data_IF_018514284517
#
_entry.id   IF_018514284517
#
_cell.length_a   1.000
_cell.length_b   1.000
_cell.length_c   1.000
_cell.angle_alpha   90.00
_cell.angle_beta   90.00
_cell.angle_gamma   90.00
#
_symmetry.space_group_name_H-M   'P 1'
#
loop_
_entity.id
_entity.type
_entity.pdbx_description
1 polymer ?
#
# COMPACT_ATOMS: atom_id res chain seq x y z
N UNK A 1 18.92 -51.61 -33.00
CA UNK A 1 19.46 -51.43 -31.99
C UNK A 1 20.56 -50.52 -31.58
N UNK A 2 20.69 -49.95 -30.27
CA UNK A 2 21.65 -49.02 -29.49
C UNK A 2 22.04 -47.91 -30.70
N UNK A 3 22.16 -46.65 -29.88
CA UNK A 3 22.04 -46.01 -28.54
C UNK A 3 22.40 -44.63 -29.30
N UNK A 4 21.59 -43.75 -28.78
CA UNK A 4 21.87 -42.26 -28.52
C UNK A 4 22.96 -41.54 -27.07
N UNK A 5 23.85 -41.25 -27.95
CA UNK A 5 24.89 -40.37 -26.80
C UNK A 5 25.06 -39.02 -27.54
N UNK A 6 24.83 -38.22 -26.95
CA UNK A 6 25.72 -36.80 -26.90
C UNK A 6 25.35 -35.52 -26.94
N UNK A 7 24.33 -34.97 -25.53
CA UNK A 7 23.89 -34.26 -25.29
C UNK A 7 23.93 -33.67 -24.16
N UNK A 8 25.00 -34.07 -23.19
CA UNK A 8 25.61 -33.65 -21.94
C UNK A 8 26.67 -32.99 -21.61
N UNK A 9 26.78 -31.65 -21.93
CA UNK A 9 28.11 -30.99 -22.03
C UNK A 9 27.59 -29.50 -22.17
N UNK A 10 25.90 -28.70 -21.81
CA UNK A 10 26.04 -27.36 -21.51
C UNK A 10 25.25 -27.07 -20.24
N UNK A 11 24.52 -28.10 -19.82
CA UNK A 11 24.12 -27.55 -18.42
C UNK A 11 24.96 -27.43 -17.20
N UNK A 12 26.12 -28.10 -16.96
CA UNK A 12 26.78 -27.74 -15.74
C UNK A 12 27.92 -26.10 -15.32
N UNK A 13 27.92 -25.65 -16.64
CA UNK A 13 28.82 -24.39 -16.65
C UNK A 13 27.78 -23.26 -16.25
N UNK A 14 26.81 -22.51 -16.33
CA UNK A 14 25.55 -22.09 -16.10
C UNK A 14 25.40 -21.87 -14.52
N UNK A 15 25.05 -23.32 -13.88
CA UNK A 15 25.22 -23.09 -12.41
C UNK A 15 26.35 -22.81 -11.12
N UNK A 16 27.49 -22.66 -12.25
CA UNK A 16 28.37 -22.49 -11.40
C UNK A 16 29.01 -20.81 -11.63
N UNK A 17 28.44 -20.12 -12.41
CA UNK A 17 28.40 -18.64 -12.48
C UNK A 17 27.03 -17.60 -11.92
N UNK A 18 26.32 -18.49 -11.72
CA UNK A 18 25.27 -18.22 -10.62
C UNK A 18 25.53 -18.04 -8.91
N UNK A 19 27.09 -18.78 -8.43
CA UNK A 19 27.09 -19.05 -7.36
C UNK A 19 28.35 -17.81 -7.16
N UNK A 20 28.97 -17.05 -8.10
CA UNK A 20 30.07 -16.32 -8.30
C UNK A 20 29.33 -14.80 -8.45
N UNK A 21 27.99 -14.67 -8.44
CA UNK A 21 27.34 -13.83 -8.83
C UNK A 21 26.80 -13.10 -7.24
N UNK A 22 26.62 -14.43 -6.09
CA UNK A 22 26.70 -13.86 -4.98
C UNK A 22 27.99 -13.40 -3.94
N UNK A 23 28.48 -14.05 -4.68
CA UNK A 23 30.38 -14.00 -4.21
C UNK A 23 30.91 -12.41 -3.77
N UNK A 24 30.61 -11.46 -5.35
CA UNK A 24 30.23 -10.34 -5.18
C UNK A 24 30.00 -8.85 -4.86
N UNK A 25 29.97 -9.25 -3.61
CA UNK A 25 30.11 -8.00 -3.22
C UNK A 25 30.89 -7.06 -2.56
N UNK A 26 31.92 -6.87 -3.86
CA UNK A 26 32.66 -6.06 -3.35
C UNK A 26 32.57 -4.64 -3.41
N UNK A 27 32.62 -4.05 -1.80
CA UNK A 27 33.47 -2.77 -1.69
C UNK A 27 32.97 -1.95 -2.22
N UNK A 28 32.14 -0.96 -1.78
CA UNK A 28 31.79 0.55 -1.52
C UNK A 28 32.18 1.48 -0.49
N UNK A 29 33.72 2.02 -1.04
CA UNK A 29 34.56 2.92 -0.02
C UNK A 29 33.27 3.51 0.61
N UNK A 30 33.04 3.71 1.86
CA UNK A 30 32.53 5.25 2.31
C UNK A 30 31.07 4.85 2.63
N UNK A 31 30.70 4.71 3.51
CA UNK A 31 29.21 4.84 4.16
C UNK A 31 28.37 3.94 4.35
N UNK A 32 28.36 2.86 5.03
CA UNK A 32 27.42 2.10 5.52
C UNK A 32 27.64 2.01 6.75
N UNK A 33 26.45 1.68 7.59
CA UNK A 33 26.93 1.32 9.40
C UNK A 33 27.70 0.11 9.81
N UNK A 34 28.58 0.47 10.18
CA UNK A 34 29.77 -0.24 10.71
C UNK A 34 29.61 -2.08 10.80
N UNK A 35 29.96 -2.64 9.70
CA UNK A 35 29.58 -3.73 10.01
C UNK A 35 29.97 -4.46 11.15
N UNK A 36 29.93 -5.18 12.32
CA UNK A 36 30.78 -5.44 12.82
C UNK A 36 31.44 -6.75 12.74
N UNK A 37 32.83 -6.24 12.65
CA UNK A 37 33.64 -7.53 11.99
C UNK A 37 33.24 -9.23 13.14
N UNK A 38 32.61 -10.09 12.22
CA UNK A 38 33.14 -11.32 12.97
C UNK A 38 33.81 -11.64 14.00
N UNK A 39 34.01 -12.13 15.05
CA UNK A 39 35.10 -12.80 15.97
C UNK A 39 35.57 -14.03 15.24
N UNK A 40 36.67 -14.49 15.92
CA UNK A 40 37.72 -15.47 15.28
C UNK A 40 36.45 -17.02 15.33
N UNK A 41 35.79 -16.78 17.05
CA UNK A 41 35.00 -17.81 17.22
C UNK A 41 34.19 -17.71 16.55
N UNK A 42 32.98 -17.02 15.67
CA UNK A 42 31.73 -16.68 15.02
C UNK A 42 31.20 -18.11 14.68
N UNK A 43 29.89 -18.62 14.85
CA UNK A 43 29.93 -19.75 14.18
C UNK A 43 29.50 -19.94 12.31
N UNK A 44 29.66 -20.35 12.13
CA UNK A 44 29.50 -21.11 10.48
C UNK A 44 28.48 -20.86 9.78
N UNK A 45 27.41 -20.42 10.74
CA UNK A 45 25.77 -20.14 9.88
C UNK A 45 25.75 -18.18 9.72
N UNK A 46 27.22 -17.60 10.82
CA UNK A 46 26.67 -16.34 10.42
C UNK A 46 27.26 -15.74 9.22
N UNK A 47 28.34 -16.44 8.65
CA UNK A 47 28.82 -16.31 7.78
C UNK A 47 28.18 -16.60 6.07
N UNK A 48 27.99 -17.91 6.34
CA UNK A 48 27.43 -19.06 5.54
C UNK A 48 26.15 -19.68 6.41
N UNK A 49 25.19 -18.92 5.97
CA UNK A 49 23.38 -19.39 6.68
C UNK A 49 23.42 -20.73 5.57
N UNK A 50 22.61 -21.74 6.29
CA UNK A 50 22.16 -22.89 5.79
C UNK A 50 21.40 -22.80 4.57
N UNK A 51 21.81 -23.46 3.64
CA UNK A 51 20.37 -23.65 2.32
C UNK A 51 19.66 -24.17 2.45
N UNK A 52 19.03 -24.03 2.86
CA UNK A 52 17.63 -24.82 2.18
C UNK A 52 16.31 -24.41 1.14
N UNK A 53 16.15 -25.48 0.59
CA UNK A 53 15.01 -25.13 -0.37
C UNK A 53 13.72 -24.91 0.28
N UNK A 54 13.20 -24.83 1.32
CA UNK A 54 12.19 -24.42 1.86
C UNK A 54 11.95 -23.58 2.90
N UNK A 55 13.05 -23.08 3.44
CA UNK A 55 13.27 -21.87 4.61
C UNK A 55 14.34 -20.74 3.86
N UNK A 56 14.13 -19.63 4.26
CA UNK A 56 15.01 -18.48 3.95
C UNK A 56 15.76 -18.29 5.82
N UNK A 57 16.68 -18.02 5.56
CA UNK A 57 17.73 -17.83 6.92
C UNK A 57 17.60 -16.35 6.99
N UNK A 58 17.93 -15.53 7.28
CA UNK A 58 18.21 -14.28 7.76
C UNK A 58 18.80 -14.09 9.28
N UNK A 59 20.06 -13.45 9.01
CA UNK A 59 21.07 -13.21 10.35
C UNK A 59 20.96 -11.93 10.80
N UNK A 60 20.88 -11.95 11.99
CA UNK A 60 20.62 -9.97 12.65
C UNK A 60 21.78 -9.94 13.82
N UNK A 61 22.11 -8.47 14.04
CA UNK A 61 22.93 -8.45 15.17
C UNK A 61 22.61 -7.42 15.80
N UNK A 62 23.14 -7.07 17.19
CA UNK A 62 22.69 -6.38 17.70
C UNK A 62 24.52 -6.31 18.82
N UNK A 63 25.05 -5.02 18.89
CA UNK A 63 26.40 -4.61 19.92
C UNK A 63 25.88 -4.25 21.52
N UNK A 64 24.58 -4.13 21.90
CA UNK A 64 24.17 -3.79 22.91
C UNK A 64 23.50 -5.28 23.74
N UNK A 65 23.74 -6.30 22.99
CA UNK A 65 23.21 -7.88 23.46
C UNK A 65 21.77 -7.65 23.73
N UNK A 66 20.87 -6.74 23.03
CA UNK A 66 19.60 -6.95 22.86
C UNK A 66 19.15 -7.65 21.81
N UNK A 67 18.08 -8.70 22.19
CA UNK A 67 18.04 -10.23 21.45
C UNK A 67 16.35 -9.23 20.88
N UNK A 68 15.58 -8.14 21.01
CA UNK A 68 14.70 -7.85 20.29
C UNK A 68 15.39 -7.22 19.44
N UNK A 69 16.43 -6.29 19.72
CA UNK A 69 16.95 -5.35 18.58
C UNK A 69 17.59 -6.12 17.31
N UNK A 70 18.71 -7.34 17.82
CA UNK A 70 18.52 -8.17 17.02
C UNK A 70 17.80 -9.05 16.05
N UNK A 71 17.27 -9.37 16.33
CA UNK A 71 15.29 -9.92 15.99
C UNK A 71 14.84 -8.93 14.89
N UNK A 72 15.05 -8.00 15.06
CA UNK A 72 14.42 -6.85 14.42
C UNK A 72 15.97 -6.39 13.37
N UNK A 73 16.96 -6.36 13.91
CA UNK A 73 17.85 -6.64 12.31
C UNK A 73 17.61 -7.31 11.07
N UNK A 74 17.34 -8.70 12.26
CA UNK A 74 17.30 -10.20 11.29
C UNK A 74 16.21 -10.17 10.74
N UNK A 75 15.19 -9.41 11.03
CA UNK A 75 13.74 -9.25 9.83
C UNK A 75 14.12 -7.95 8.77
N UNK A 76 15.11 -6.98 9.06
CA UNK A 76 15.26 -6.22 8.40
C UNK A 76 15.93 -6.81 7.51
N UNK A 77 17.21 -7.95 7.41
CA UNK A 77 17.63 -8.55 6.10
C UNK A 77 16.85 -9.49 5.89
N UNK A 78 15.77 -10.28 6.17
CA UNK A 78 15.15 -10.90 5.38
C UNK A 78 13.98 -10.27 4.85
N UNK A 79 13.61 -8.99 4.86
CA UNK A 79 13.07 -7.96 4.67
C UNK A 79 13.66 -7.34 3.10
N UNK A 80 15.01 -7.29 3.38
CA UNK A 80 15.56 -6.75 2.23
C UNK A 80 16.07 -7.82 1.17
N UNK A 81 15.99 -9.07 1.52
CA UNK A 81 15.71 -10.59 0.85
C UNK A 81 14.75 -10.56 -0.10
N UNK A 82 13.51 -10.10 0.33
CA UNK A 82 12.67 -10.30 -0.03
C UNK A 82 11.75 -9.26 -0.81
N UNK A 83 12.81 -8.18 -1.02
CA UNK A 83 12.43 -5.94 -1.49
C UNK A 83 11.24 -6.34 -0.77
N UNK A 84 11.40 -5.66 0.34
CA UNK A 84 10.08 -5.16 1.09
C UNK A 84 10.41 -4.10 1.70
N UNK A 85 9.74 -2.82 2.19
CA UNK A 85 9.88 -1.59 3.09
C UNK A 85 9.75 -2.12 4.60
N UNK A 86 10.38 -1.82 5.91
CA UNK A 86 9.97 -2.14 7.07
C UNK A 86 9.65 -0.08 7.31
N UNK A 87 8.53 0.00 8.48
CA UNK A 87 8.47 1.04 9.28
C UNK A 87 8.65 0.39 10.45
N UNK A 88 10.16 0.78 11.31
CA UNK A 88 10.25 0.91 13.03
C UNK A 88 9.01 2.54 13.06
N UNK A 89 8.65 1.46 14.26
CA UNK A 89 7.88 2.83 15.02
C UNK A 89 9.27 3.16 16.17
N UNK A 90 9.36 4.51 15.73
CA UNK A 90 10.23 5.68 16.41
C UNK A 90 11.77 5.75 16.57
N UNK A 91 12.08 6.48 14.70
CA UNK A 91 13.30 6.38 14.98
C UNK A 91 13.36 7.87 13.62
N UNK A 92 13.74 8.94 13.38
CA UNK A 92 14.30 9.80 12.17
C UNK A 92 15.46 9.67 11.52
N UNK A 93 14.68 9.34 9.83
CA UNK A 93 15.06 9.70 8.91
C UNK A 93 16.44 9.14 8.21
N UNK A 94 16.44 9.04 6.75
CA UNK A 94 17.04 8.81 5.98
C UNK A 94 18.69 8.04 5.64
N UNK A 95 18.57 7.03 5.33
CA UNK A 95 19.36 7.20 3.62
C UNK A 95 19.07 5.51 3.29
N UNK A 96 19.05 5.87 1.88
CA UNK A 96 18.48 4.97 0.63
C UNK A 96 17.81 4.32 -0.15
N UNK A 97 16.68 5.39 -0.47
CA UNK A 97 16.04 4.71 -1.83
C UNK A 97 16.05 3.30 -2.15
N UNK A 98 15.27 2.28 -2.21
CA UNK A 98 15.27 1.42 -3.08
C UNK A 98 13.96 1.66 -3.95
N UNK A 99 14.83 1.63 -5.38
CA UNK A 99 13.41 1.87 -6.68
C UNK A 99 12.26 1.43 -6.72
N UNK A 100 11.23 2.25 -6.88
CA UNK A 100 9.95 2.26 -7.12
C UNK A 100 9.75 0.83 -8.08
N UNK A 101 8.52 0.01 -7.92
CA UNK A 101 8.29 -0.71 -8.09
C UNK A 101 7.60 -0.37 -9.48
N UNK A 102 8.02 -0.59 -10.55
CA UNK A 102 7.14 0.08 -12.13
C UNK A 102 5.64 -0.22 -12.00
N UNK A 103 5.39 0.80 -12.09
CA UNK A 103 3.54 1.34 -11.67
C UNK A 103 3.29 1.27 -9.95
N UNK A 104 3.60 2.51 -9.68
CA UNK A 104 2.62 2.90 -8.90
C UNK A 104 1.93 2.05 -7.32
N UNK A 105 2.41 0.98 -7.07
CA UNK A 105 2.09 0.41 -5.92
C UNK A 105 2.79 0.62 -4.63
N UNK A 106 1.78 0.78 -3.61
CA UNK A 106 2.31 1.18 -2.63
C UNK A 106 3.37 0.15 -1.80
N UNK A 107 4.39 0.92 -1.24
CA UNK A 107 5.33 -0.45 -0.36
C UNK A 107 4.75 -1.43 0.69
N UNK A 108 4.57 -2.31 0.43
CA UNK A 108 4.54 -3.09 1.69
C UNK A 108 4.77 -3.37 2.61
N UNK A 109 4.51 -3.14 3.73
CA UNK A 109 4.85 -3.62 5.42
C UNK A 109 5.05 -4.73 5.99
N UNK A 110 6.23 -4.70 6.63
CA UNK A 110 6.59 -6.29 6.92
C UNK A 110 5.95 -6.62 8.35
N UNK A 111 5.61 -6.02 9.12
CA UNK A 111 5.09 -6.36 10.37
C UNK A 111 4.74 -7.50 10.66
N UNK A 112 3.50 -7.39 9.75
CA UNK A 112 3.22 -8.83 9.75
C UNK A 112 3.75 -10.45 8.61
N UNK A 113 5.07 -10.43 8.82
CA UNK A 113 5.66 -11.82 8.21
C UNK A 113 4.83 -13.07 8.84
N UNK A 114 3.68 -13.68 9.06
CA UNK A 114 3.91 -14.91 9.87
C UNK A 114 4.80 -15.92 10.14
N UNK A 115 4.64 -16.59 10.65
CA UNK A 115 6.06 -17.85 10.57
C UNK A 115 7.47 -17.55 10.85
N UNK A 116 7.79 -16.57 11.08
CA UNK A 116 9.79 -16.17 11.59
C UNK A 116 9.90 -16.63 13.01
N UNK A 117 10.61 -17.79 13.33
CA UNK A 117 11.22 -18.34 14.14
C UNK A 117 12.69 -18.05 13.94
N UNK A 118 13.09 -17.91 15.75
CA UNK A 118 14.25 -17.82 16.15
C UNK A 118 15.09 -19.01 16.46
N UNK A 119 16.01 -19.28 14.93
CA UNK A 119 16.56 -20.85 14.81
C UNK A 119 17.63 -21.24 15.59
N UNK A 120 18.35 -19.98 15.41
CA UNK A 120 19.77 -19.89 16.50
C UNK A 120 19.84 -18.62 17.04
N UNK A 121 20.70 -18.60 18.18
CA UNK A 121 21.48 -17.40 18.85
C UNK A 121 23.07 -17.83 19.22
N UNK A 122 23.91 -16.69 18.75
CA UNK A 122 24.86 -16.61 19.57
C UNK A 122 25.42 -15.38 20.49
N UNK A 123 26.19 -15.83 20.82
CA UNK A 123 26.33 -14.43 22.52
C UNK A 123 27.64 -14.18 22.42
N UNK A 124 28.47 -13.40 21.64
CA UNK A 124 29.80 -13.21 21.35
C UNK A 124 29.74 -11.80 22.33
N UNK A 125 31.40 -11.58 22.99
CA UNK A 125 32.02 -10.70 23.44
C UNK A 125 31.16 -9.48 23.23
N UNK A 126 31.16 -9.50 21.47
CA UNK A 126 30.98 -7.92 21.07
C UNK A 126 29.56 -7.17 20.75
N UNK A 127 29.03 -8.72 20.69
CA UNK A 127 27.55 -8.42 19.81
C UNK A 127 26.64 -10.04 20.59
N UNK A 128 25.61 -9.76 20.40
CA UNK A 128 24.66 -10.95 20.08
C UNK A 128 24.38 -10.84 18.65
N UNK A 129 24.67 -12.27 18.36
CA UNK A 129 24.04 -12.73 17.07
C UNK A 129 22.64 -13.96 16.99
N UNK A 130 21.70 -13.51 16.12
CA UNK A 130 20.88 -14.27 15.94
C UNK A 130 20.03 -14.59 14.32
N UNK A 131 19.89 -15.84 14.24
CA UNK A 131 19.76 -16.44 13.11
C UNK A 131 17.89 -16.51 12.87
N UNK A 132 16.93 -16.01 12.22
CA UNK A 132 15.74 -16.25 12.37
C UNK A 132 15.55 -16.85 10.61
N UNK A 133 14.56 -18.16 10.33
CA UNK A 133 13.98 -18.89 9.85
C UNK A 133 13.07 -18.66 8.93
N UNK A 134 12.48 -18.56 7.94
CA UNK A 134 11.18 -18.34 7.47
C UNK A 134 10.67 -19.60 6.00
N UNK A 135 9.59 -19.73 7.13
CA UNK A 135 8.98 -20.82 5.69
C UNK A 135 7.95 -20.01 4.27
N UNK A 136 8.89 -19.27 3.14
CA UNK A 136 8.08 -18.84 2.20
C UNK A 136 7.50 -19.52 1.45
N UNK A 137 7.11 -21.13 1.53
CA UNK A 137 6.19 -21.38 0.69
C UNK A 137 4.94 -21.76 1.42
N UNK A 138 4.91 -22.23 2.72
CA UNK A 138 4.00 -22.06 4.01
C UNK A 138 3.01 -20.39 3.89
N UNK A 139 3.98 -19.23 3.74
CA UNK A 139 3.58 -18.22 3.88
C UNK A 139 2.67 -18.01 1.99
N UNK A 140 3.17 -18.66 1.37
CA UNK A 140 2.69 -18.19 -0.16
C UNK A 140 1.12 -19.34 0.27
N UNK A 141 1.32 -20.46 0.36
CA UNK A 141 -0.14 -20.95 0.63
C UNK A 141 -0.90 -20.31 1.57
N UNK A 142 -1.03 -20.07 2.27
CA UNK A 142 -1.17 -18.80 3.65
C UNK A 142 -2.17 -17.86 2.89
N UNK A 143 -1.38 -17.40 2.10
CA UNK A 143 -2.43 -15.85 1.45
C UNK A 143 -2.73 -16.69 0.41
N UNK A 144 -2.49 -17.69 -0.75
CA UNK A 144 -3.67 -18.22 -1.35
C UNK A 144 -4.62 -18.59 -0.96
N UNK A 145 -4.88 -19.16 0.11
CA UNK A 145 -6.13 -19.66 0.98
C UNK A 145 -6.81 -18.55 1.34
N UNK A 146 -6.52 -17.48 1.88
CA UNK A 146 -7.05 -15.84 2.39
C UNK A 146 -7.50 -15.41 1.27
N UNK A 147 -7.08 -15.28 0.12
CA UNK A 147 -7.18 -15.11 -1.38
C UNK A 147 -8.73 -15.51 -1.50
N UNK A 148 -8.64 -17.21 -2.15
CA UNK A 148 -9.76 -18.05 -1.81
C UNK A 148 -10.62 -17.23 -1.10
N UNK A 149 -10.58 -17.62 0.13
CA UNK A 149 -11.50 -16.86 1.05
C UNK A 149 -12.39 -15.27 0.76
N UNK A 150 -11.21 -14.34 0.32
CA UNK A 150 -12.21 -13.34 0.16
C UNK A 150 -12.58 -13.14 -1.40
N UNK A 151 -12.44 -13.78 -2.30
CA UNK A 151 -12.65 -14.20 -3.25
C UNK A 151 -14.42 -14.80 -3.60
N UNK A 152 -14.57 -15.70 -2.12
CA UNK A 152 -15.19 -16.09 -1.27
C UNK A 152 -16.66 -15.46 -0.87
N UNK A 153 -16.30 -14.61 -0.05
CA UNK A 153 -16.90 -13.41 0.50
C UNK A 153 -17.13 -12.04 -0.55
N UNK A 154 -16.75 -11.88 -1.47
CA UNK A 154 -16.87 -11.00 -2.31
C UNK A 154 -17.72 -11.28 -3.46
N UNK A 155 -17.33 -12.00 -3.74
CA UNK A 155 -19.35 -13.32 -4.39
C UNK A 155 -20.19 -13.11 -3.78
N UNK A 156 -20.31 -13.72 -2.24
CA UNK A 156 -21.45 -13.71 -1.62
C UNK A 156 -21.87 -12.14 -1.62
N UNK A 157 -20.89 -11.17 -0.76
CA UNK A 157 -21.65 -9.87 -1.08
C UNK A 157 -22.10 -9.40 -2.37
N UNK A 158 -21.63 -9.57 -3.65
CA UNK A 158 -22.24 -9.53 -4.57
C UNK A 158 -23.43 -10.15 -4.97
N UNK A 159 -23.56 -11.36 -5.07
CA UNK A 159 -24.91 -12.05 -4.86
C UNK A 159 -25.77 -12.15 -3.92
N UNK A 160 -25.86 -11.19 -2.54
CA UNK A 160 -26.38 -10.99 -1.38
C UNK A 160 -26.77 -8.91 -1.83
N UNK A 161 -26.44 -8.48 -3.03
CA UNK A 161 -27.14 -7.22 -3.85
C UNK A 161 -28.21 -7.62 -3.61
N UNK A 162 -28.83 -6.24 -2.44
CA UNK A 162 -30.50 -7.06 -2.48
C UNK A 162 -31.67 -6.97 -3.83
N UNK A 163 -32.04 -8.36 -4.28
CA UNK A 163 -33.53 -8.45 -4.60
C UNK A 163 -34.23 -7.78 -3.21
N UNK A 164 -34.72 -5.98 -4.02
CA UNK A 164 -35.19 -5.66 -2.81
C UNK A 164 -36.93 -6.16 -2.85
N UNK A 165 -37.44 -6.57 -1.85
CA UNK A 165 -39.01 -5.78 -1.86
C UNK A 165 -39.15 -5.42 0.08
N UNK A 166 -38.52 -3.89 -0.07
CA UNK A 166 -38.60 -2.84 0.74
C UNK A 166 -38.88 -1.58 0.49
N UNK A 167 -40.10 -0.81 0.28
CA UNK A 167 -40.43 0.27 -0.39
C UNK A 167 -39.40 1.46 -0.13
N UNK A 168 -38.34 1.56 0.72
CA UNK A 168 -37.71 2.85 1.17
C UNK A 168 -36.22 3.12 0.84
N UNK A 169 -35.78 2.25 -0.07
CA UNK A 169 -34.12 2.70 -0.67
C UNK A 169 -34.11 2.48 -1.70
N UNK A 170 -33.84 3.78 -2.22
CA UNK A 170 -33.25 4.40 -3.27
C UNK A 170 -32.05 3.21 -4.21
N UNK A 171 -32.40 3.00 -5.15
CA UNK A 171 -31.36 2.30 -6.28
C UNK A 171 -29.81 2.87 -5.94
N UNK A 172 -29.59 3.87 -5.64
CA UNK A 172 -28.35 4.16 -5.19
C UNK A 172 -27.88 4.26 -4.29
N UNK A 173 -28.93 4.50 -3.23
CA UNK A 173 -28.72 4.03 -1.74
C UNK A 173 -28.08 2.43 -1.84
N UNK A 174 -28.86 1.24 -2.30
CA UNK A 174 -28.43 -0.12 -2.48
C UNK A 174 -27.05 -0.43 -2.95
N UNK A 175 -27.19 0.46 -4.18
CA UNK A 175 -25.49 0.56 -4.88
C UNK A 175 -24.31 1.22 -4.33
N UNK A 176 -24.66 2.21 -3.04
CA UNK A 176 -24.14 2.92 -2.32
C UNK A 176 -23.59 1.98 -1.04
N UNK A 177 -24.62 1.11 -0.46
CA UNK A 177 -24.57 0.04 0.77
C UNK A 177 -23.34 -1.10 0.13
N UNK A 178 -24.08 -1.65 -1.08
CA UNK A 178 -22.81 -2.58 -1.81
C UNK A 178 -21.74 -2.09 -2.38
N UNK A 179 -21.60 -1.00 -2.63
CA UNK A 179 -20.21 -0.26 -2.88
C UNK A 179 -19.39 -0.73 -1.25
N UNK A 180 -19.75 -0.26 -0.46
CA UNK A 180 -19.27 0.18 0.95
C UNK A 180 -19.21 -1.21 1.41
N UNK A 181 -19.64 -2.13 1.29
CA UNK A 181 -19.39 -3.62 1.53
C UNK A 181 -18.61 -4.32 1.01
N UNK A 182 -18.31 -3.67 0.06
CA UNK A 182 -16.88 -4.46 -1.37
C UNK A 182 -15.89 -4.12 -1.23
N UNK A 183 -15.84 -2.59 -0.90
CA UNK A 183 -14.50 -2.04 -1.01
C UNK A 183 -13.36 -2.37 0.08
N UNK A 184 -13.90 -2.76 1.22
CA UNK A 184 -12.56 -3.56 2.02
C UNK A 184 -12.28 -4.58 2.11
N UNK A 185 -13.29 -5.38 1.43
CA UNK A 185 -12.61 -6.45 0.66
C UNK A 185 -11.91 -6.74 -0.58
N UNK A 186 -12.74 -6.36 -1.45
CA UNK A 186 -11.60 -5.91 -2.33
C UNK A 186 -9.81 -5.36 -2.18
N UNK A 187 -9.69 -4.37 -1.18
CA UNK A 187 -8.82 -3.44 -0.54
C UNK A 187 -7.90 -4.63 0.03
N UNK A 188 -8.46 -5.50 0.79
CA UNK A 188 -7.62 -6.55 1.57
C UNK A 188 -7.05 -7.91 0.42
N UNK A 189 -8.11 -7.96 -0.37
CA UNK A 189 -7.30 -8.97 -1.36
C UNK A 189 -6.48 -8.35 -2.36
N UNK A 190 -6.46 -7.16 -2.38
CA UNK A 190 -5.08 -6.55 -3.17
C UNK A 190 -4.21 -6.80 -2.74
N UNK A 191 -4.30 -6.51 -1.33
CA UNK A 191 -3.02 -6.90 -0.40
C UNK A 191 -2.48 -7.53 -0.33
N UNK A 192 -3.52 -9.24 -0.26
CA UNK A 192 -3.00 -10.14 -0.52
C UNK A 192 -2.34 -10.51 -1.45
N UNK A 193 -3.17 -9.74 -2.73
CA UNK A 193 -2.46 -10.52 -3.60
C UNK A 193 -0.82 -10.05 -3.96
N UNK A 194 -0.49 -8.60 -3.42
CA UNK A 194 0.58 -8.01 -3.29
C UNK A 194 1.69 -8.32 -2.93
N UNK A 195 1.44 -9.26 -1.63
CA UNK A 195 1.95 -9.71 -1.01
C UNK A 195 2.48 -11.60 -1.75
N UNK A 196 1.52 -12.37 -2.23
CA UNK A 196 1.32 -13.50 -2.72
C UNK A 196 2.53 -13.44 -3.64
N UNK A 197 2.47 -12.17 -4.56
CA UNK A 197 3.50 -11.63 -5.85
C UNK A 197 5.08 -11.89 -4.98
N UNK A 198 5.08 -10.98 -3.84
CA UNK A 198 6.26 -11.43 -3.02
C UNK A 198 6.68 -12.44 -2.70
N UNK A 199 5.53 -13.48 -2.56
CA UNK A 199 5.99 -14.83 -1.70
C UNK A 199 6.38 -15.92 -2.49
N UNK A 200 5.47 -15.78 -4.16
CA UNK A 200 5.86 -16.66 -5.17
C UNK A 200 5.31 -16.46 -6.39
N UNK A 201 5.76 -15.03 -6.56
CA UNK A 201 5.69 -14.30 -7.97
C UNK A 201 4.92 -14.10 -8.32
N UNK A 202 4.96 -13.59 -9.74
CA UNK A 202 3.22 -12.98 -10.73
C UNK A 202 2.50 -14.52 -10.98
N UNK A 203 3.47 -15.63 -11.61
CA UNK A 203 2.31 -16.44 -11.98
C UNK A 203 1.35 -16.96 -10.99
N UNK A 204 1.66 -17.42 -9.52
CA UNK A 204 0.91 -17.55 -8.61
C UNK A 204 0.04 -17.01 -8.54
N UNK A 205 0.05 -15.15 -8.58
CA UNK A 205 -1.46 -14.15 -8.33
C UNK A 205 -2.44 -14.64 -9.82
N UNK A 206 -1.63 -14.88 -10.95
CA UNK A 206 -2.49 -15.15 -11.79
C UNK A 206 -3.82 -16.53 -12.08
N UNK A 207 -3.15 -17.63 -10.94
CA UNK A 207 -4.15 -18.39 -10.84
C UNK A 207 -5.42 -18.66 -9.84
N UNK A 208 -5.37 -17.39 -9.13
CA UNK A 208 -6.22 -16.83 -8.64
C UNK A 208 -7.91 -17.14 -9.33
N UNK A 209 -8.67 -17.51 -8.74
CA UNK A 209 -10.11 -17.48 -9.35
C UNK A 209 -11.17 -15.94 -10.22
N UNK A 210 -10.05 -15.03 -9.35
CA UNK A 210 -10.97 -13.58 -9.88
C UNK A 210 -9.32 -12.78 -10.32
N UNK A 211 -9.23 -12.00 -10.87
CA UNK A 211 -7.88 -11.30 -11.65
C UNK A 211 -8.83 -9.80 -10.64
N UNK A 212 -7.64 -9.23 -10.32
CA UNK A 212 -7.16 -7.89 -9.84
C UNK A 212 -8.06 -7.07 -10.65
N UNK A 213 -8.21 -6.62 -12.08
CA UNK A 213 -8.72 -6.51 -12.80
C UNK A 213 -10.07 -6.55 -13.32
N UNK A 214 -10.46 -7.81 -13.04
CA UNK A 214 -12.35 -8.33 -12.81
C UNK A 214 -12.60 -7.56 -12.09
N UNK A 215 -12.29 -7.35 -10.28
CA UNK A 215 -12.29 -7.14 -9.35
C UNK A 215 -12.76 -5.68 -9.51
N UNK A 216 -11.85 -4.59 -9.62
CA UNK A 216 -11.72 -3.41 -10.02
C UNK A 216 -13.07 -2.92 -11.02
N UNK A 217 -13.16 -3.66 -11.97
CA UNK A 217 -14.47 -3.99 -13.30
C UNK A 217 -15.32 -3.73 -12.70
N UNK A 218 -15.90 -4.99 -11.50
CA UNK A 218 -16.92 -4.95 -10.95
C UNK A 218 -16.94 -4.03 -10.02
N UNK A 219 -16.08 -3.45 -9.07
CA UNK A 219 -16.91 -2.29 -7.90
C UNK A 219 -16.48 -1.14 -8.68
N UNK A 220 -16.03 -0.88 -9.78
CA UNK A 220 -16.42 -0.04 -10.70
C UNK A 220 -17.66 0.24 -11.00
N UNK A 221 -18.31 -1.08 -11.89
CA UNK A 221 -19.63 -1.16 -12.13
C UNK A 221 -20.56 -0.52 -11.02
N UNK A 222 -20.54 -1.55 -9.99
CA UNK A 222 -21.35 -0.62 -8.93
C UNK A 222 -21.22 0.70 -8.64
N UNK A 223 -20.39 1.59 -8.31
CA UNK A 223 -19.85 2.66 -8.22
C UNK A 223 -20.33 3.35 -9.06
N UNK A 224 -20.40 2.93 -10.02
CA UNK A 224 -20.52 3.53 -11.26
C UNK A 224 -22.50 4.16 -11.48
N UNK A 225 -23.32 3.37 -10.87
CA UNK A 225 -24.56 3.71 -10.65
C UNK A 225 -24.52 4.88 -9.44
N UNK A 226 -23.81 5.32 -9.08
CA UNK A 226 -23.43 6.14 -7.58
C UNK A 226 -22.89 7.41 -9.17
N UNK A 227 -24.11 8.17 -9.31
CA UNK A 227 -23.72 9.75 -10.12
C UNK A 227 -23.45 10.38 -9.28
N UNK A 228 -22.27 11.71 -9.26
CA UNK A 228 -22.01 12.48 -8.43
C UNK A 228 -21.16 13.52 -9.19
N UNK A 229 -21.98 14.49 -8.68
CA UNK A 229 -21.82 16.15 -9.64
C UNK A 229 -20.84 16.83 -8.81
N UNK A 230 -19.64 16.78 -8.80
CA UNK A 230 -18.48 17.53 -8.26
C UNK A 230 -18.39 19.46 -8.92
N UNK A 231 -19.20 20.28 -7.84
CA UNK A 231 -19.46 21.84 -8.17
C UNK A 231 -18.00 22.55 -6.97
N UNK A 232 -17.19 22.55 -8.31
CA UNK A 232 -16.11 23.30 -7.35
C UNK A 232 -16.24 25.00 -7.62
N UNK A 233 -15.96 25.75 -6.25
CA UNK A 233 -15.51 27.18 -6.53
C UNK A 233 -14.54 27.98 -6.98
N UNK A 234 -14.48 28.69 -7.24
CA UNK A 234 -13.36 29.24 -8.75
C UNK A 234 -12.27 29.74 -8.25
N UNK A 235 -12.45 29.65 -7.14
CA UNK A 235 -10.82 29.33 -6.35
C UNK A 235 -10.09 28.04 -5.85
N UNK A 236 -11.08 27.15 -6.78
CA UNK A 236 -10.51 25.63 -6.64
C UNK A 236 -10.17 25.58 -8.33
N UNK A 237 -10.64 25.97 -8.96
CA UNK A 237 -10.33 25.87 -10.64
C UNK A 237 -9.16 24.80 -10.62
N UNK A 238 -8.16 25.03 -10.42
CA UNK A 238 -6.92 24.88 -10.93
C UNK A 238 -6.54 23.44 -10.45
N UNK A 239 -7.27 22.95 -9.71
CA UNK A 239 -7.08 21.73 -9.19
C UNK A 239 -8.58 21.00 -8.82
N UNK A 240 -9.68 21.19 -9.66
CA UNK A 240 -10.42 20.68 -9.90
C UNK A 240 -11.03 19.41 -10.94
N UNK A 241 -9.64 19.36 -12.18
CA UNK A 241 -9.24 17.89 -12.63
C UNK A 241 -8.57 17.16 -11.98
N UNK A 242 -8.13 17.30 -10.89
CA UNK A 242 -7.17 16.55 -9.80
C UNK A 242 -8.16 15.90 -8.49
N UNK A 243 -9.41 16.99 -8.49
CA UNK A 243 -10.29 16.98 -7.28
C UNK A 243 -11.19 15.47 -7.96
N UNK A 244 -11.56 15.70 -9.58
CA UNK A 244 -12.54 14.74 -9.91
C UNK A 244 -11.71 13.32 -10.35
N UNK A 245 -10.59 13.57 -10.56
CA UNK A 245 -9.37 12.37 -10.72
C UNK A 245 -9.62 11.65 -9.20
N UNK A 246 -9.61 12.22 -8.30
CA UNK A 246 -9.20 11.64 -7.19
C UNK A 246 -10.64 10.62 -6.78
N UNK A 247 -11.81 11.58 -7.03
CA UNK A 247 -13.05 10.61 -6.64
C UNK A 247 -13.34 10.00 -7.89
N UNK A 248 -13.54 9.59 -9.21
CA UNK A 248 -13.32 8.40 -10.08
C UNK A 248 -12.27 7.94 -9.80
N UNK A 249 -10.95 7.62 -9.65
CA UNK A 249 -9.88 6.93 -8.83
C UNK A 249 -10.94 5.84 -7.60
N UNK A 250 -12.25 6.33 -6.86
CA UNK A 250 -12.97 5.28 -6.39
C UNK A 250 -13.82 4.98 -6.68
N UNK A 251 -13.72 4.55 -7.74
CA UNK A 251 -15.00 4.11 -8.88
C UNK A 251 -16.09 4.99 -9.27
N UNK A 252 -16.23 6.31 -8.36
CA UNK A 252 -17.33 7.37 -8.40
C UNK A 252 -17.50 7.46 -9.85
N UNK A 253 -19.11 7.77 -10.51
CA UNK A 253 -19.47 8.77 -11.51
C UNK A 253 -19.44 9.47 -11.91
N UNK A 254 -18.54 10.81 -12.02
CA UNK A 254 -18.15 12.13 -12.35
C UNK A 254 -18.98 12.84 -13.25
N UNK A 255 -20.55 12.96 -12.76
CA UNK A 255 -21.36 13.94 -14.24
C UNK A 255 -21.56 15.14 -14.05
N UNK A 256 -20.55 16.45 -14.81
CA UNK A 256 -20.91 17.56 -14.07
C UNK A 256 -21.40 18.18 -15.33
N UNK A 257 -22.48 18.73 -14.03
CA UNK A 257 -23.94 19.29 -14.98
C UNK A 257 -24.80 18.92 -14.82
N UNK A 258 -25.14 17.61 -14.55
CA UNK A 258 -26.21 16.92 -14.43
C UNK A 258 -27.62 17.52 -13.70
N UNK A 259 -28.33 17.46 -14.00
CA UNK A 259 -28.97 18.41 -13.51
C UNK A 259 -29.96 17.48 -12.14
N UNK A 260 -29.57 16.29 -12.06
CA UNK A 260 -30.21 15.14 -11.07
C UNK A 260 -29.30 14.16 -11.04
N UNK A 261 -27.74 14.31 -10.28
CA UNK A 261 -27.25 13.65 -10.28
C UNK A 261 -28.21 12.75 -8.82
N UNK A 262 -27.16 11.90 -8.44
CA UNK A 262 -27.35 10.94 -7.05
C UNK A 262 -26.88 11.89 -6.36
N UNK A 263 -25.59 12.27 -6.11
CA UNK A 263 -25.18 12.75 -4.97
C UNK A 263 -24.75 14.21 -5.88
N UNK A 264 -24.80 15.44 -4.99
CA UNK A 264 -24.01 16.59 -5.37
C UNK A 264 -22.97 16.71 -4.34
N UNK A 265 -21.73 16.92 -4.39
CA UNK A 265 -20.23 17.40 -3.65
C UNK A 265 -20.18 18.56 -4.07
N UNK A 266 -20.36 19.91 -2.51
CA UNK A 266 -19.80 21.39 -3.13
C UNK A 266 -18.66 21.53 -2.27
N UNK A 267 -17.63 21.97 -3.31
CA UNK A 267 -16.06 22.15 -2.92
C UNK A 267 -15.96 23.38 -2.91
N UNK A 268 -15.94 24.07 -0.96
CA UNK A 268 -15.23 25.24 -1.35
C UNK A 268 -13.98 26.00 -0.59
N UNK A 269 -12.95 26.68 -0.60
CA UNK A 269 -12.03 27.52 0.17
C UNK A 269 -12.51 28.88 0.45
N UNK A 270 -12.78 28.79 1.40
CA UNK A 270 -13.14 30.27 2.29
C UNK A 270 -12.16 30.57 2.79
N UNK A 271 -12.15 31.80 3.51
CA UNK A 271 -11.03 32.71 3.92
C UNK A 271 -9.59 32.48 3.49
N UNK A 272 -9.53 32.96 2.06
CA UNK A 272 -7.63 32.63 1.92
C UNK A 272 -7.35 34.48 2.57
N UNK A 273 -6.70 33.58 3.79
CA UNK A 273 -6.31 35.48 4.14
C UNK A 273 -4.48 35.07 3.66
N UNK A 274 -4.00 35.66 2.83
CA UNK A 274 -2.49 36.16 2.67
C UNK A 274 -1.94 37.28 3.48
N UNK A 275 -1.30 37.00 4.63
CA UNK A 275 -0.19 37.37 5.66
C UNK A 275 0.73 37.70 5.22
N UNK A 276 1.86 38.90 5.32
CA UNK A 276 3.44 38.88 5.03
C UNK A 276 3.79 39.04 6.70
N UNK A 277 4.58 37.74 7.09
CA UNK A 277 4.73 37.29 8.31
C UNK A 277 6.37 37.14 8.24
N UNK A 278 7.74 37.84 8.82
CA UNK A 278 8.66 37.75 8.73
C UNK A 278 8.93 37.79 7.44
N UNK A 279 8.34 37.93 6.82
CA UNK A 279 9.16 38.20 4.81
C UNK A 279 8.71 36.94 4.06
N UNK A 280 8.02 36.25 4.88
CA UNK A 280 7.36 34.66 4.34
C UNK A 280 5.87 35.23 3.94
N UNK A 281 5.50 34.94 2.87
CA UNK A 281 3.70 34.61 2.25
C UNK A 281 3.55 33.75 2.97
N UNK A 282 2.66 34.02 3.70
CA UNK A 282 1.32 33.16 4.31
C UNK A 282 -0.05 33.11 3.90
N UNK A 283 -0.15 31.77 3.76
CA UNK A 283 -2.21 31.59 3.72
C UNK A 283 -2.22 30.36 4.26
N UNK A 284 -3.49 31.21 5.15
CA UNK A 284 -4.65 30.53 5.65
C UNK A 284 -5.76 30.27 5.05
N UNK A 285 -6.44 29.43 4.90
CA UNK A 285 -7.47 29.06 3.94
C UNK A 285 -8.66 27.89 4.94
N UNK A 286 -9.72 27.99 4.98
CA UNK A 286 -10.69 27.05 5.52
C UNK A 286 -10.93 25.86 4.01
N UNK A 287 -11.02 24.89 3.50
CA UNK A 287 -11.51 24.20 2.58
C UNK A 287 -13.02 23.65 3.47
N UNK A 288 -13.70 23.60 2.42
CA UNK A 288 -15.36 23.03 3.17
C UNK A 288 -15.74 22.21 2.00
N UNK A 289 -16.20 21.24 2.04
CA UNK A 289 -16.66 20.07 0.92
C UNK A 289 -17.83 19.56 2.20
N UNK A 290 -19.18 19.70 0.86
CA UNK A 290 -20.82 19.46 1.52
C UNK A 290 -20.89 18.76 0.19
N UNK A 291 -21.63 17.54 0.94
CA UNK A 291 -22.63 16.28 0.66
C UNK A 291 -23.93 16.62 0.69
N UNK A 292 -24.83 16.49 -0.83
CA UNK A 292 -26.11 16.55 -0.80
C UNK A 292 -26.85 15.31 -1.30
N UNK A 293 -27.76 15.73 -1.02
CA UNK A 293 -28.47 14.13 -1.98
C UNK A 293 -29.21 14.95 -3.58
N UNK A 294 -28.76 14.57 -4.26
CA UNK A 294 -29.28 15.09 -5.40
C UNK A 294 -30.69 15.31 -6.02
N UNK A 295 -31.88 14.73 -5.77
CA UNK A 295 -32.83 14.53 -5.67
C UNK A 295 -33.45 15.69 -4.70
N UNK A 296 -32.95 15.39 -3.48
CA UNK A 296 -33.84 16.50 -2.27
C UNK A 296 -33.02 17.65 -1.66
N UNK A 297 -31.81 17.69 -2.23
CA UNK A 297 -31.20 18.38 -1.40
C UNK A 297 -30.47 18.61 -0.10
N UNK A 298 -30.97 17.35 0.48
CA UNK A 298 -30.32 17.10 2.10
C UNK A 298 -29.34 16.87 1.69
N UNK A 299 -28.92 18.08 2.74
CA UNK A 299 -27.49 17.51 3.78
C UNK A 299 -27.19 16.07 4.33
N UNK A 300 -26.32 15.92 3.60
CA UNK A 300 -26.28 13.75 4.06
C UNK A 300 -24.24 14.58 4.71
N UNK A 301 -23.84 15.14 4.87
CA UNK A 301 -22.74 15.18 5.56
C UNK A 301 -21.47 16.16 5.15
N UNK A 302 -19.78 16.07 5.53
CA UNK A 302 -19.39 16.93 4.73
C UNK A 302 -17.73 17.63 5.38
N UNK A 303 -17.05 18.03 5.06
CA UNK A 303 -15.33 18.05 5.78
C UNK A 303 -15.47 19.65 5.92
N UNK A 304 -14.97 20.17 7.16
CA UNK A 304 -14.90 21.80 7.24
C UNK A 304 -13.20 21.65 7.89
N UNK A 305 -11.95 21.99 7.20
CA UNK A 305 -10.78 21.94 7.58
C UNK A 305 -9.79 23.32 7.34
N UNK A 306 -9.37 23.70 8.49
CA UNK A 306 -8.69 24.97 8.37
C UNK A 306 -7.22 24.49 7.92
N UNK A 307 -6.70 24.98 6.89
CA UNK A 307 -5.19 25.05 6.57
C UNK A 307 -4.46 25.96 6.42
N UNK A 308 -2.90 25.85 7.00
CA UNK A 308 -2.00 27.28 6.83
C UNK A 308 -0.97 26.46 5.70
N UNK A 309 -0.30 27.44 5.13
CA UNK A 309 0.97 27.64 4.38
C UNK A 309 1.56 28.96 4.53
N UNK A 310 3.17 28.11 4.74
CA UNK A 310 3.68 29.44 4.58
C UNK A 310 5.34 29.36 3.42
N UNK A 311 5.51 30.15 2.65
CA UNK A 311 6.78 29.99 1.85
C UNK A 311 7.24 31.03 1.36
N UNK A 312 8.37 31.50 0.93
CA UNK A 312 9.05 32.96 0.28
C UNK A 312 8.28 33.49 -0.45
N UNK A 313 7.52 32.59 -1.82
CA UNK A 313 6.48 33.39 -2.73
C UNK A 313 5.25 32.62 -2.51
N UNK A 314 4.27 33.63 -3.00
CA UNK A 314 2.35 33.32 -2.57
C UNK A 314 2.31 31.94 -3.45
N UNK A 315 2.79 32.00 -4.85
CA UNK A 315 3.06 30.60 -5.53
C UNK A 315 3.18 29.32 -5.20
N UNK A 316 4.42 29.69 -4.30
CA UNK A 316 4.52 28.03 -3.72
C UNK A 316 3.86 28.12 -2.47
N UNK A 317 3.51 28.94 -1.55
CA UNK A 317 2.26 28.77 -0.36
C UNK A 317 1.34 27.98 -1.39
N UNK A 318 0.84 28.80 -2.17
CA UNK A 318 -0.71 28.20 -3.15
C UNK A 318 -0.23 26.68 -3.61
N UNK A 319 0.60 25.78 -3.96
CA UNK A 319 0.87 24.93 -4.46
C UNK A 319 1.60 24.17 -3.15
N UNK A 320 1.42 24.57 -2.05
CA UNK A 320 1.91 23.86 -1.36
C UNK A 320 0.62 23.29 -0.18
N UNK A 321 -0.49 24.76 -0.42
CA UNK A 321 -1.90 24.77 0.40
C UNK A 321 -2.94 23.76 -0.66
N UNK A 322 -2.97 23.63 -1.87
CA UNK A 322 -3.16 22.80 -2.94
C UNK A 322 -3.02 21.22 -2.28
N UNK A 323 -1.47 20.89 -2.60
CA UNK A 323 -0.59 19.41 -1.75
C UNK A 323 -1.72 19.08 -0.75
N UNK A 324 -2.11 20.05 0.28
CA UNK A 324 -2.79 19.35 1.49
C UNK A 324 -3.99 19.36 1.08
N UNK A 325 -4.62 20.50 0.98
CA UNK A 325 -6.27 20.09 0.48
C UNK A 325 -6.07 18.77 -0.51
N UNK A 326 -5.40 18.53 -0.90
CA UNK A 326 -5.52 17.39 -2.06
C UNK A 326 -5.14 15.81 -1.46
N UNK A 327 -4.27 15.87 -0.42
CA UNK A 327 -4.49 14.45 0.50
C UNK A 327 -5.82 14.69 1.66
N UNK A 328 -6.13 15.77 1.99
CA UNK A 328 -7.24 15.80 2.69
C UNK A 328 -8.48 15.00 1.98
N UNK A 329 -8.83 15.60 1.03
CA UNK A 329 -9.65 15.03 -0.13
C UNK A 329 -9.90 14.04 -0.32
N UNK A 330 -8.57 13.15 -0.67
CA UNK A 330 -8.18 11.64 -0.62
C UNK A 330 -8.36 10.88 0.35
N UNK A 331 -8.27 11.66 1.75
CA UNK A 331 -8.36 10.83 2.94
C UNK A 331 -9.65 10.80 3.46
N UNK A 332 -10.48 12.20 3.26
CA UNK A 332 -11.93 12.03 3.42
C UNK A 332 -12.78 11.08 2.38
N UNK A 333 -12.68 11.37 1.40
CA UNK A 333 -13.11 10.49 0.37
C UNK A 333 -12.80 8.59 0.53
N UNK A 334 -11.92 8.67 1.14
CA UNK A 334 -11.13 7.15 1.55
C UNK A 334 -12.71 6.60 2.59
N UNK A 335 -12.13 7.71 3.85
CA UNK A 335 -12.86 7.22 5.17
C UNK A 335 -13.96 7.88 5.39
N UNK A 336 -14.61 9.13 5.29
CA UNK A 336 -15.48 9.61 5.54
C UNK A 336 -16.85 10.07 4.79
N UNK A 337 -16.53 10.01 3.65
CA UNK A 337 -17.15 10.30 2.54
C UNK A 337 -18.76 8.86 2.84
N UNK A 338 -17.88 7.37 2.86
CA UNK A 338 -18.32 6.53 3.36
C UNK A 338 -19.78 7.19 4.48
N UNK A 339 -19.68 7.71 5.23
CA UNK A 339 -20.58 7.88 6.11
C UNK A 339 -22.15 8.73 5.78
N UNK A 340 -21.57 9.50 4.43
CA UNK A 340 -22.74 10.24 3.49
C UNK A 340 -23.22 9.32 2.93
N UNK A 341 -22.24 8.62 2.13
CA UNK A 341 -23.10 7.25 1.67
C UNK A 341 -24.22 6.49 2.42
N UNK A 342 -23.84 5.96 3.45
CA UNK A 342 -25.06 5.30 4.54
C UNK A 342 -26.45 5.91 4.65
N UNK A 343 -26.06 7.43 4.89
CA UNK A 343 -27.66 8.43 4.68
C UNK A 343 -28.17 8.03 3.44
N UNK A 344 -28.40 7.62 2.55
CA UNK A 344 -28.67 7.59 1.35
C UNK A 344 -30.28 6.59 1.37
#
# INVERSE_FOLDING_TARGET
MRTSHSAFSASVIAAGLAALALAGCEYRPNRGPSRVKPDDNAPAWFSNPPIDARLIYAVGADPGHDRAKAMADARRNLASQLHVVLRSDGSDLDDGFVPTTAAGEPPLLIDDLPGVQLDKQFDAPSCLYVMITFNRAGWADALRARIDQLDGQIRATMAAAPAAPEAATTPVGNAARNYLALLPLVREREEQAARLRLAAGEAAVQTAPMSSAGLRQQLAAVAGLISVDINADPNLAPIQAQLNDAAAGMGLNIVAGNPQPALRVRLSLQEVTALNIDGLERLDATFVASVENGKDGRNLGGLSVKFRSSSLTDSVARERLNAKLMQRWKEYLANEFVSCLQRL
#
